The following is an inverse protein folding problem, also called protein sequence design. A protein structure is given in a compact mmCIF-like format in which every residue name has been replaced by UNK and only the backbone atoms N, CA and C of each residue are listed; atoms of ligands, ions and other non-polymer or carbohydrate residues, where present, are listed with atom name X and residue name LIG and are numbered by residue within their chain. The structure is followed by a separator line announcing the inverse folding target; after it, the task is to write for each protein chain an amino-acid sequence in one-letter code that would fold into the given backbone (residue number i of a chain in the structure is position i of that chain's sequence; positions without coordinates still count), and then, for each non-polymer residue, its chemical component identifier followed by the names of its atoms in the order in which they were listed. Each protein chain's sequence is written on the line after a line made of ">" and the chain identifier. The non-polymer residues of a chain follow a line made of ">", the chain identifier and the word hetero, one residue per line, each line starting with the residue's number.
data_IF_028073512857
#
_entry.id   IF_028073512857
#
_cell.length_a   1.000
_cell.length_b   1.000
_cell.length_c   1.000
_cell.angle_alpha   90.00
_cell.angle_beta   90.00
_cell.angle_gamma   90.00
#
_symmetry.space_group_name_H-M   'P 1'
#
loop_
_entity.id
_entity.type
_entity.pdbx_description
1 polymer ?
#
# COMPACT_ATOMS: atom_id res chain seq x y z
N UNK A 1 -3.69 -10.70 29.28
CA UNK A 1 -1.99 -10.91 28.52
C UNK A 1 -2.93 -10.79 27.08
N UNK A 2 -1.30 -10.01 25.95
CA UNK A 2 -0.99 -10.36 25.06
C UNK A 2 -1.20 -11.87 24.48
N UNK A 3 -2.32 -12.22 23.03
CA UNK A 3 -2.40 -13.13 22.39
C UNK A 3 -0.96 -13.76 21.73
N UNK A 4 -0.12 -15.09 22.35
CA UNK A 4 0.81 -15.21 21.76
C UNK A 4 1.44 -16.08 20.78
N UNK A 5 2.04 -16.18 19.90
CA UNK A 5 2.40 -17.45 18.80
C UNK A 5 3.48 -18.20 19.02
N UNK A 6 3.67 -18.95 18.99
CA UNK A 6 5.14 -19.94 18.72
C UNK A 6 4.44 -20.97 17.73
N UNK A 7 5.55 -20.63 16.54
CA UNK A 7 5.21 -21.88 15.19
C UNK A 7 5.34 -23.71 15.80
N UNK A 8 6.60 -23.63 16.81
CA UNK A 8 7.11 -25.27 17.20
C UNK A 8 8.22 -25.13 16.45
N UNK A 9 9.44 -25.95 17.53
CA UNK A 9 10.39 -26.57 16.37
C UNK A 9 10.11 -28.19 15.81
N UNK A 10 10.25 -28.14 14.58
CA UNK A 10 9.78 -29.59 13.83
C UNK A 10 11.30 -30.29 14.39
N UNK A 11 10.68 -31.90 13.55
CA UNK A 11 11.85 -33.06 13.97
C UNK A 11 13.01 -32.48 13.42
N UNK A 12 13.25 -31.87 12.25
CA UNK A 12 14.36 -31.39 11.58
C UNK A 12 14.80 -30.22 11.47
N UNK A 13 14.82 -29.23 12.60
CA UNK A 13 15.18 -28.29 13.27
C UNK A 13 16.26 -28.59 14.60
N UNK A 14 17.85 -28.21 13.73
CA UNK A 14 18.49 -28.09 14.55
C UNK A 14 18.92 -27.74 16.30
N UNK A 15 19.52 -28.67 17.00
CA UNK A 15 18.93 -28.66 18.37
C UNK A 15 18.89 -27.18 19.02
N UNK A 16 20.28 -26.37 18.32
CA UNK A 16 21.01 -25.23 18.75
C UNK A 16 19.35 -24.02 18.58
N UNK A 17 18.68 -23.92 17.75
CA UNK A 17 17.51 -23.44 17.73
C UNK A 17 16.05 -23.50 18.07
N UNK A 18 16.05 -25.05 18.82
CA UNK A 18 14.64 -25.38 19.67
C UNK A 18 14.03 -24.01 20.25
N UNK A 19 15.08 -23.71 21.22
CA UNK A 19 14.55 -23.53 22.27
C UNK A 19 14.29 -22.19 21.57
N UNK A 20 14.79 -21.07 20.67
CA UNK A 20 14.38 -19.86 20.13
C UNK A 20 13.30 -20.12 19.03
N UNK A 21 13.19 -21.35 18.76
CA UNK A 21 11.00 -21.15 18.06
C UNK A 21 10.23 -21.81 18.57
N UNK A 22 10.45 -22.31 20.01
CA UNK A 22 9.53 -22.43 21.22
C UNK A 22 9.00 -21.28 21.80
N UNK A 23 9.72 -20.07 21.56
CA UNK A 23 9.50 -18.84 22.68
C UNK A 23 7.96 -18.14 22.16
N UNK A 24 7.34 -17.77 22.79
CA UNK A 24 6.14 -17.30 22.53
C UNK A 24 6.11 -15.68 22.49
N UNK A 25 5.91 -15.46 21.06
CA UNK A 25 6.13 -13.98 20.85
C UNK A 25 4.88 -13.70 20.41
N UNK A 26 4.13 -12.06 20.97
CA UNK A 26 2.77 -11.61 20.90
C UNK A 26 2.39 -11.31 19.75
N UNK A 27 1.33 -11.89 19.08
CA UNK A 27 0.66 -11.44 17.82
C UNK A 27 -0.04 -10.33 17.48
N UNK A 28 0.38 -9.78 16.54
CA UNK A 28 0.24 -8.09 16.46
C UNK A 28 -1.02 -8.01 15.96
N UNK A 29 -1.71 -6.70 16.26
CA UNK A 29 -3.48 -7.10 16.00
C UNK A 29 -3.33 -5.76 14.91
N UNK A 30 -4.46 -5.97 14.36
CA UNK A 30 -4.76 -4.83 13.18
C UNK A 30 -6.23 -3.79 13.67
N UNK A 31 -6.54 -2.55 13.90
CA UNK A 31 -7.12 -2.00 14.17
C UNK A 31 -7.45 -0.83 13.08
N UNK A 32 -8.31 -0.97 12.35
CA UNK A 32 -8.82 0.15 11.47
C UNK A 32 -8.68 1.90 12.01
N UNK A 33 -7.39 2.19 11.09
CA UNK A 33 -7.28 3.89 11.55
C UNK A 33 -7.43 4.81 10.41
N UNK A 34 -7.68 5.03 9.37
CA UNK A 34 -8.31 5.85 8.54
C UNK A 34 -8.35 5.42 6.99
N UNK A 35 -9.59 6.14 6.37
CA UNK A 35 -9.74 5.64 4.72
C UNK A 35 -9.07 6.56 4.30
N UNK A 36 -8.18 6.12 2.65
CA UNK A 36 -7.87 7.37 2.04
C UNK A 36 -8.51 7.18 0.54
N UNK A 37 -9.10 8.65 -0.06
CA UNK A 37 -9.14 8.26 -1.06
C UNK A 37 -8.11 9.23 -2.19
N UNK A 38 -6.79 8.45 -3.25
CA UNK A 38 -5.85 9.33 -3.67
C UNK A 38 -7.00 9.89 -5.28
N UNK A 39 -7.05 11.30 -5.83
CA UNK A 39 -7.06 11.31 -6.79
C UNK A 39 -5.65 11.14 -7.81
N UNK A 40 -5.58 10.54 -9.27
CA UNK A 40 -4.81 10.73 -9.95
C UNK A 40 -4.93 10.69 -11.16
N UNK A 41 -3.64 11.11 -11.43
CA UNK A 41 -3.27 11.55 -12.57
C UNK A 41 -3.57 10.26 -13.96
N UNK A 42 -3.52 10.48 -15.23
CA UNK A 42 -3.29 9.01 -16.30
C UNK A 42 -2.18 8.51 -15.90
N UNK A 43 -2.13 7.22 -16.32
CA UNK A 43 -1.02 6.41 -15.94
C UNK A 43 -0.06 7.44 -17.24
N UNK A 44 1.11 7.76 -16.69
CA UNK A 44 2.32 7.84 -18.12
C UNK A 44 3.53 7.07 -18.08
N UNK A 45 3.34 5.98 -19.07
CA UNK A 45 4.10 5.04 -19.67
C UNK A 45 5.25 5.56 -19.46
N UNK A 46 6.64 4.78 -18.80
CA UNK A 46 7.96 5.67 -19.45
C UNK A 46 8.55 4.14 -20.18
N UNK A 47 8.19 2.92 -19.66
CA UNK A 47 8.23 2.14 -20.59
C UNK A 47 8.92 0.80 -19.86
N UNK A 48 9.54 -0.05 -20.51
CA UNK A 48 10.39 -1.17 -19.83
C UNK A 48 12.05 -0.36 -19.88
N UNK A 49 12.42 -0.09 -18.38
CA UNK A 49 13.66 0.66 -18.14
C UNK A 49 14.83 -0.20 -18.39
N UNK A 50 15.96 0.48 -18.30
CA UNK A 50 17.22 -0.22 -17.96
C UNK A 50 17.46 -1.28 -16.32
N UNK A 51 16.52 -0.61 -15.37
CA UNK A 51 16.56 -1.47 -13.93
C UNK A 51 15.49 -2.36 -14.22
N UNK A 52 14.31 -2.42 -15.26
CA UNK A 52 13.20 -3.29 -15.03
C UNK A 52 14.08 -5.02 -15.20
N UNK A 53 13.17 -5.64 -15.28
CA UNK A 53 13.36 -7.74 -15.21
C UNK A 53 13.18 -7.50 -16.54
N UNK A 54 12.61 -6.86 -17.18
CA UNK A 54 11.50 -6.91 -18.36
C UNK A 54 10.06 -6.66 -18.16
N UNK A 55 10.10 -5.95 -16.95
CA UNK A 55 8.92 -5.17 -16.83
C UNK A 55 8.48 -3.92 -17.06
N UNK A 56 7.49 -3.44 -17.17
CA UNK A 56 6.84 -1.86 -17.24
C UNK A 56 6.87 -0.48 -16.08
N UNK A 57 7.68 0.25 -16.43
CA UNK A 57 7.86 1.12 -15.35
C UNK A 57 6.39 2.77 -15.54
N UNK A 58 5.22 2.74 -14.97
CA UNK A 58 4.70 3.54 -14.75
C UNK A 58 4.89 5.06 -13.76
N UNK A 59 4.53 6.16 -13.89
CA UNK A 59 4.81 7.00 -13.71
C UNK A 59 3.61 7.75 -13.42
N UNK A 60 2.78 8.11 -12.12
CA UNK A 60 1.56 8.33 -11.56
C UNK A 60 1.83 9.70 -10.62
N UNK A 61 0.96 10.37 -10.71
CA UNK A 61 0.56 11.46 -10.20
C UNK A 61 -0.25 11.72 -9.03
N UNK A 62 -0.18 12.52 -8.03
CA UNK A 62 -1.64 12.87 -6.90
C UNK A 62 -1.89 13.95 -7.75
N UNK A 63 -2.87 13.94 -7.74
CA UNK A 63 -3.77 15.32 -8.12
C UNK A 63 -4.25 16.09 -7.01
N UNK A 64 -4.78 15.14 -6.14
CA UNK A 64 -5.48 15.03 -4.60
C UNK A 64 -6.13 14.40 -3.95
N UNK A 65 -7.20 14.36 -3.06
CA UNK A 65 -7.88 13.44 -2.63
C UNK A 65 -8.00 13.91 -1.06
N UNK A 66 -8.36 12.78 -0.70
CA UNK A 66 -9.40 12.97 0.88
C UNK A 66 -8.74 11.99 1.61
N UNK A 67 -8.78 12.26 3.45
CA UNK A 67 -8.78 11.05 4.19
C UNK A 67 -9.39 11.59 5.56
N UNK A 68 -9.82 10.51 5.68
CA UNK A 68 -10.23 10.18 6.89
C UNK A 68 -9.98 9.24 8.24
N UNK A 69 -10.05 9.61 9.10
CA UNK A 69 -9.63 8.74 10.51
C UNK A 69 -9.71 9.21 11.62
N UNK A 70 -9.57 8.24 12.99
CA UNK A 70 -9.78 8.71 14.33
C UNK A 70 -9.21 9.54 14.41
N UNK A 71 -7.48 9.63 14.50
CA UNK A 71 -6.95 10.47 14.16
C UNK A 71 -7.20 11.80 14.04
N UNK A 72 -8.09 12.59 13.14
CA UNK A 72 -8.10 13.44 12.18
C UNK A 72 -8.28 13.08 10.73
N UNK A 73 -9.09 14.29 9.89
CA UNK A 73 -9.35 14.40 8.62
C UNK A 73 -8.48 15.55 7.32
N UNK A 74 -8.43 15.12 6.65
CA UNK A 74 -7.57 16.38 6.07
C UNK A 74 -7.39 16.04 4.52
N UNK A 75 -6.83 17.06 3.69
CA UNK A 75 -6.49 16.62 2.10
C UNK A 75 -5.09 15.77 1.83
N UNK A 76 -5.02 15.13 0.79
CA UNK A 76 -4.03 15.21 0.38
C UNK A 76 -3.69 16.41 -0.83
N UNK A 77 -2.45 15.97 -0.42
CA UNK A 77 -1.78 17.53 -1.38
C UNK A 77 -1.30 17.13 -2.95
N UNK A 78 -1.69 18.02 -3.74
CA UNK A 78 -1.39 17.40 -5.15
C UNK A 78 0.57 17.69 -5.18
N UNK A 79 0.84 16.73 -5.93
CA UNK A 79 1.95 16.37 -6.36
C UNK A 79 2.35 14.68 -5.35
N UNK A 80 3.73 15.14 -5.68
CA UNK A 80 4.38 13.38 -4.62
C UNK A 80 3.89 12.34 -6.60
N UNK A 81 4.30 11.16 -6.23
CA UNK A 81 4.17 9.98 -7.26
C UNK A 81 4.18 8.60 -6.60
N UNK A 82 3.20 7.90 -7.35
CA UNK A 82 3.71 6.83 -7.16
C UNK A 82 4.22 5.99 -8.44
N UNK A 83 5.31 5.16 -8.13
CA UNK A 83 6.39 4.32 -8.52
C UNK A 83 6.09 3.11 -9.02
N UNK A 84 5.54 3.27 -9.88
CA UNK A 84 4.62 1.52 -10.64
C UNK A 84 5.54 0.75 -11.10
N UNK A 85 5.70 -0.46 -10.93
CA UNK A 85 6.29 -1.13 -11.60
C UNK A 85 5.98 -2.55 -12.03
N UNK A 86 5.22 -2.46 -13.23
CA UNK A 86 4.80 -3.95 -13.64
C UNK A 86 5.57 -4.85 -14.18
N UNK A 87 5.22 -5.84 -13.56
CA UNK A 87 5.98 -7.28 -14.01
C UNK A 87 5.81 -8.22 -15.20
N UNK A 88 6.69 -8.88 -15.82
CA UNK A 88 6.73 -9.04 -17.15
C UNK A 88 5.49 -10.21 -17.13
N UNK A 89 4.92 -10.45 -18.40
CA UNK A 89 3.89 -11.64 -18.59
C UNK A 89 4.41 -13.09 -18.49
N UNK A 90 5.79 -13.15 -17.95
CA UNK A 90 6.13 -14.74 -18.34
C UNK A 90 6.60 -14.69 -16.85
N UNK A 91 6.55 -13.31 -15.95
CA UNK A 91 6.94 -14.23 -14.75
C UNK A 91 6.96 -15.09 -13.42
N UNK A 92 7.61 -15.96 -13.27
CA UNK A 92 6.74 -17.28 -12.33
C UNK A 92 5.68 -17.61 -11.58
N UNK A 93 6.07 -16.49 -10.40
CA UNK A 93 4.62 -15.74 -9.21
C UNK A 93 3.27 -14.90 -9.54
N UNK A 94 3.40 -14.06 -9.98
CA UNK A 94 2.11 -13.34 -10.17
C UNK A 94 2.59 -12.31 -11.77
N UNK A 95 2.13 -12.55 -12.72
CA UNK A 95 2.54 -12.32 -14.25
C UNK A 95 1.62 -11.07 -14.06
N UNK A 96 2.16 -9.75 -14.41
CA UNK A 96 1.44 -8.38 -14.47
C UNK A 96 1.11 -7.64 -13.49
N UNK A 97 1.68 -8.25 -12.35
CA UNK A 97 1.26 -7.96 -10.82
C UNK A 97 2.42 -6.47 -10.72
N UNK A 98 1.32 -5.70 -9.74
CA UNK A 98 2.29 -4.52 -10.26
C UNK A 98 2.99 -4.13 -8.70
N UNK A 99 3.55 -3.75 -8.51
CA UNK A 99 4.33 -3.25 -7.28
C UNK A 99 4.51 -1.63 -7.47
N UNK A 100 4.20 -1.60 -6.40
CA UNK A 100 3.64 0.22 -5.83
C UNK A 100 4.74 0.85 -4.94
N UNK A 101 5.47 2.18 -4.74
CA UNK A 101 5.95 2.65 -4.20
C UNK A 101 5.76 4.32 -3.99
N UNK A 102 4.97 4.55 -3.22
CA UNK A 102 4.54 5.97 -3.11
C UNK A 102 5.28 7.20 -2.15
N UNK A 103 4.92 8.24 -2.81
CA UNK A 103 5.79 9.16 -1.83
C UNK A 103 4.77 10.50 -1.81
N UNK A 104 4.00 11.32 -0.95
CA UNK A 104 2.75 12.40 -0.88
C UNK A 104 2.91 12.50 0.02
N UNK A 105 2.42 13.91 0.33
CA UNK A 105 1.45 14.65 1.42
C UNK A 105 0.54 14.67 1.69
N UNK A 106 0.07 14.58 3.42
CA UNK A 106 -1.68 14.88 3.71
C UNK A 106 -1.46 16.82 4.02
N UNK A 107 -2.47 17.07 3.86
CA UNK A 107 -2.76 18.41 5.21
C UNK A 107 -3.67 18.11 5.95
N UNK A 108 -3.59 17.83 7.27
CA UNK A 108 -4.67 18.11 8.04
C UNK A 108 -5.72 18.92 8.12
N UNK A 109 -7.25 19.56 8.70
CA UNK A 109 -7.73 20.37 8.59
C UNK A 109 -6.98 21.70 10.03
N UNK A 110 -6.57 21.43 10.49
CA UNK A 110 -5.60 21.89 11.47
C UNK A 110 -4.58 22.08 10.63
N UNK A 111 -3.62 22.00 9.65
CA UNK A 111 -2.59 22.77 9.09
C UNK A 111 -2.02 22.02 9.36
N UNK A 112 -1.25 20.61 9.59
CA UNK A 112 -0.21 19.50 9.98
C UNK A 112 -0.29 19.44 8.44
N UNK A 113 1.34 18.97 8.29
CA UNK A 113 1.71 18.27 7.31
C UNK A 113 2.17 16.80 7.32
N UNK A 114 1.47 15.83 6.82
CA UNK A 114 2.34 14.97 7.21
C UNK A 114 2.54 13.68 5.76
N UNK A 115 4.23 13.83 5.77
CA UNK A 115 4.59 12.54 4.53
C UNK A 115 4.18 11.39 4.69
N UNK A 116 3.03 10.92 3.43
CA UNK A 116 3.25 9.54 3.66
C UNK A 116 4.13 8.28 2.28
N UNK A 117 4.95 7.63 2.81
CA UNK A 117 5.62 6.58 2.22
C UNK A 117 4.33 5.07 2.09
N UNK A 118 4.26 4.79 0.93
CA UNK A 118 4.01 3.20 0.84
C UNK A 118 4.41 2.42 -0.17
N UNK A 119 4.28 1.64 0.13
CA UNK A 119 5.31 0.27 -0.47
C UNK A 119 4.08 -0.83 -0.50
N UNK A 120 3.72 -1.52 -1.93
CA UNK A 120 2.42 -2.90 -1.55
C UNK A 120 2.50 -3.28 -2.95
N UNK A 121 1.89 -4.15 -3.34
CA UNK A 121 1.85 -5.22 -4.16
C UNK A 121 -0.03 -4.71 -4.46
N UNK A 122 -0.15 -5.42 -6.03
CA UNK A 122 -1.35 -5.62 -6.74
C UNK A 122 -0.83 -6.68 -7.18
N UNK A 123 -1.46 -8.15 -7.12
CA UNK A 123 -1.68 -9.75 -7.42
C UNK A 123 -3.10 -9.81 -7.98
N UNK A 124 -3.29 -10.36 -8.47
CA UNK A 124 -4.19 -11.29 -9.19
C UNK A 124 -4.39 -12.08 -10.49
N UNK A 125 -5.77 -12.98 -10.72
CA UNK A 125 -5.70 -13.32 -12.11
C UNK A 125 -4.93 -11.92 -13.02
N UNK A 126 -4.36 -12.94 -14.14
CA UNK A 126 -3.70 -11.71 -15.53
C UNK A 126 -4.88 -11.05 -16.52
N UNK A 127 -5.92 -11.48 -16.87
CA UNK A 127 -6.89 -11.01 -17.13
C UNK A 127 -7.56 -9.71 -16.39
N UNK A 128 -7.17 -10.01 -15.03
CA UNK A 128 -8.27 -8.74 -13.89
C UNK A 128 -7.32 -7.70 -13.78
N UNK A 129 -5.63 -8.03 -13.79
CA UNK A 129 -4.62 -6.72 -14.15
C UNK A 129 -4.77 -5.96 -15.04
N UNK A 130 -5.46 -6.87 -16.30
CA UNK A 130 -5.02 -5.89 -17.70
C UNK A 130 -6.21 -5.34 -17.67
N UNK A 131 -6.99 -5.38 -16.80
CA UNK A 131 -8.52 -4.84 -17.27
C UNK A 131 -8.87 -3.51 -16.50
N UNK A 132 -7.74 -3.63 -15.07
CA UNK A 132 -6.94 -2.81 -14.13
C UNK A 132 -6.00 -1.81 -14.76
N UNK A 133 -5.46 -1.96 -15.40
CA UNK A 133 -4.84 -1.38 -16.48
C UNK A 133 -4.91 -0.69 -17.34
N UNK A 134 -6.11 -1.23 -18.11
CA UNK A 134 -6.79 -0.45 -19.01
C UNK A 134 -7.60 0.81 -18.98
N UNK A 135 -8.50 0.30 -17.56
CA UNK A 135 -9.17 1.29 -16.82
C UNK A 135 -8.46 2.59 -16.29
N UNK A 136 -7.57 2.29 -15.62
CA UNK A 136 -6.25 3.39 -15.28
C UNK A 136 -6.13 4.51 -16.56
N UNK A 137 -5.99 4.09 -17.84
CA UNK A 137 -6.35 5.14 -19.03
C UNK A 137 -7.29 6.28 -19.06
N UNK A 138 -7.04 7.31 -19.56
CA UNK A 138 -7.27 7.90 -20.35
C UNK A 138 -8.61 7.95 -21.31
N UNK A 139 -9.60 8.54 -21.05
CA UNK A 139 -11.09 7.89 -21.93
C UNK A 139 -11.59 6.78 -21.68
N UNK A 140 -11.29 6.06 -20.79
CA UNK A 140 -11.66 4.94 -19.99
C UNK A 140 -13.30 4.64 -20.07
N UNK A 141 -14.25 4.40 -20.85
CA UNK A 141 -15.40 3.79 -20.30
C UNK A 141 -15.71 2.44 -20.03
N UNK A 142 -15.92 1.64 -18.75
CA UNK A 142 -16.39 0.59 -19.02
C UNK A 142 -16.37 -0.03 -17.37
N UNK A 143 -16.23 -0.87 -17.08
CA UNK A 143 -16.86 -1.69 -15.96
C UNK A 143 -15.33 -2.09 -15.16
N UNK A 144 -14.79 -1.64 -13.85
CA UNK A 144 -13.77 -1.77 -13.71
C UNK A 144 -13.43 -2.74 -12.41
N UNK A 145 -12.73 -4.12 -12.30
CA UNK A 145 -12.97 -5.20 -11.42
C UNK A 145 -12.68 -4.45 -9.94
N UNK A 146 -13.94 -5.33 -9.27
CA UNK A 146 -14.03 -4.46 -7.40
C UNK A 146 -13.01 -5.63 -6.69
N UNK A 147 -12.81 -5.18 -5.68
CA UNK A 147 -11.98 -5.58 -4.95
C UNK A 147 -11.23 -6.82 -4.37
N UNK A 148 -12.69 -7.49 -4.43
CA UNK A 148 -12.53 -9.05 -4.37
C UNK A 148 -11.81 -10.09 -5.08
N UNK A 149 -11.65 -9.11 -6.60
CA UNK A 149 -11.19 -9.85 -7.94
C UNK A 149 -9.67 -10.06 -7.70
N UNK A 150 -8.97 -8.79 -7.11
CA UNK A 150 -7.89 -9.02 -6.35
C UNK A 150 -7.17 -8.88 -5.41
N UNK A 151 -5.67 -8.83 -4.89
CA UNK A 151 -5.20 -8.59 -3.88
C UNK A 151 -4.87 -7.65 -4.31
N UNK A 152 -4.94 -6.28 -3.68
CA UNK A 152 -4.16 -5.21 -3.08
C UNK A 152 -3.54 -4.79 -1.43
N UNK A 153 -2.59 -4.58 -0.98
CA UNK A 153 -1.96 -4.45 0.05
C UNK A 153 -0.76 -3.85 0.11
N UNK A 154 -0.75 -3.05 0.91
CA UNK A 154 0.13 -1.74 1.18
C UNK A 154 0.52 -1.97 2.56
N UNK A 155 2.24 -1.61 2.52
CA UNK A 155 2.79 -1.48 3.77
C UNK A 155 2.77 0.34 3.86
N UNK A 156 2.13 1.12 5.05
CA UNK A 156 2.11 2.68 4.97
C UNK A 156 2.95 2.80 6.26
N UNK A 157 4.16 4.16 6.54
CA UNK A 157 5.07 5.25 7.36
C UNK A 157 4.60 6.18 6.86
N UNK A 158 4.54 6.80 7.69
CA UNK A 158 4.18 8.22 8.31
C UNK A 158 5.39 9.21 8.93
N UNK A 159 5.53 10.43 8.34
CA UNK A 159 6.15 10.86 9.01
C UNK A 159 5.81 12.70 8.96
N UNK A 160 5.53 13.72 10.13
CA UNK A 160 5.54 14.65 10.43
C UNK A 160 6.02 15.52 11.54
N UNK A 161 6.34 17.09 11.45
CA UNK A 161 7.04 17.45 12.08
C UNK A 161 6.22 17.71 13.45
N UNK A 162 4.92 17.40 13.57
CA UNK A 162 4.09 17.94 14.57
C UNK A 162 4.59 17.37 16.27
N UNK A 163 4.25 18.21 17.08
CA UNK A 163 5.41 17.73 18.82
C UNK A 163 3.99 17.53 19.31
N UNK A 164 2.75 18.15 18.96
CA UNK A 164 1.24 17.82 19.83
C UNK A 164 1.45 15.97 20.07
N UNK A 165 0.86 15.68 21.50
CA UNK A 165 0.44 14.13 21.18
C UNK A 165 -0.50 13.66 20.34
N UNK A 166 -1.48 14.48 19.74
CA UNK A 166 -2.57 14.49 18.46
C UNK A 166 -1.44 13.62 17.13
N UNK A 167 -0.56 14.61 16.69
CA UNK A 167 0.19 13.48 15.91
C UNK A 167 1.32 12.95 15.94
N UNK A 168 1.93 13.50 16.95
CA UNK A 168 3.71 13.12 17.18
C UNK A 168 3.97 11.42 17.04
N UNK A 169 3.01 10.60 17.41
CA UNK A 169 2.60 8.89 17.74
C UNK A 169 2.88 8.47 16.24
N UNK A 170 1.83 9.33 15.06
CA UNK A 170 1.94 9.14 13.90
C UNK A 170 3.75 8.41 13.45
N UNK A 171 4.92 9.07 13.88
CA UNK A 171 6.18 8.85 13.51
C UNK A 171 6.82 7.96 13.77
N UNK A 172 6.05 7.02 14.57
CA UNK A 172 6.36 5.52 16.05
C UNK A 172 5.57 4.71 15.23
N UNK A 173 4.54 4.93 14.41
CA UNK A 173 3.65 3.91 13.90
C UNK A 173 3.81 2.84 12.79
N UNK A 174 3.38 1.71 12.77
CA UNK A 174 3.36 1.21 11.16
C UNK A 174 1.65 0.38 11.05
N UNK A 175 1.55 0.97 9.58
CA UNK A 175 0.29 0.57 8.75
C UNK A 175 0.44 -0.26 7.74
N UNK A 176 -0.74 -1.87 7.80
CA UNK A 176 -0.95 -1.60 6.44
C UNK A 176 -2.05 -1.52 5.38
N UNK A 177 -2.28 -1.96 4.80
CA UNK A 177 -3.09 -0.71 3.79
C UNK A 177 -4.42 -2.33 2.68
N UNK A 178 -5.51 -2.32 2.51
CA UNK A 178 -6.28 -2.66 1.85
C UNK A 178 -6.49 -1.90 0.87
N UNK A 179 -6.39 -2.08 -0.62
CA UNK A 179 -6.58 -1.27 -1.20
C UNK A 179 -7.41 -1.33 -2.57
N UNK A 180 -8.21 -0.58 -3.43
CA UNK A 180 -8.71 -0.85 -4.64
C UNK A 180 -8.77 0.58 -5.30
N UNK A 181 -8.57 -0.16 -6.35
CA UNK A 181 -8.40 0.67 -7.72
C UNK A 181 -9.93 1.43 -8.28
N UNK A 182 -10.32 2.13 -8.67
CA UNK A 182 -11.69 3.03 -8.83
C UNK A 182 -11.39 4.20 -9.83
N UNK A 183 -11.15 3.10 -11.29
CA UNK A 183 -10.72 3.98 -12.27
C UNK A 183 -9.29 5.24 -12.01
N UNK A 184 -9.29 6.28 -11.76
CA UNK A 184 -8.26 7.31 -11.67
C UNK A 184 -8.09 7.57 -9.96
N UNK A 185 -8.67 6.82 -9.33
CA UNK A 185 -8.95 6.68 -8.00
C UNK A 185 -8.32 5.66 -7.37
N UNK A 186 -7.26 5.72 -6.34
CA UNK A 186 -7.01 4.54 -5.53
C UNK A 186 -7.52 4.99 -3.93
N UNK A 187 -8.06 4.06 -3.27
CA UNK A 187 -9.20 3.99 -2.15
C UNK A 187 -8.35 2.63 -1.29
N UNK A 188 -7.97 3.31 -0.19
CA UNK A 188 -7.63 2.21 0.67
C UNK A 188 -7.84 2.37 2.07
N UNK A 189 -8.46 1.40 2.74
CA UNK A 189 -7.96 1.33 4.32
C UNK A 189 -6.75 0.91 4.82
N UNK A 190 -6.28 1.99 5.66
CA UNK A 190 -5.42 1.24 6.97
C UNK A 190 -5.30 1.03 8.24
N UNK A 191 -4.61 0.14 8.58
CA UNK A 191 -4.78 -0.55 9.79
C UNK A 191 -3.40 -0.59 10.42
N UNK A 192 -3.59 -0.12 12.16
CA UNK A 192 -2.51 0.27 12.21
C UNK A 192 -2.38 -1.08 13.34
N UNK A 193 -0.97 -1.11 12.84
CA UNK A 193 -0.32 -2.51 13.84
C UNK A 193 -0.20 -2.44 14.99
N UNK A 194 -0.79 -2.60 16.53
CA UNK A 194 -0.15 -2.95 17.48
C UNK A 194 0.26 -4.00 18.09
#
# INVERSE_FOLDING_TARGET
>A
MPDTHAPGASSDTPPAYKAALEIPIPVPRLTHSFRLVCDLEAVRSVGEGLHGDGGQFNWINFTGGHFEGSWGHGEIVAGGQDAQHIMPSTHPSFPLAAQLSTRYLLRTHDSHFIQVQTRGWRTGPPHILSALSSAAREGFEGEVPGPEEYKFRLCVEMETGSRSERYAWLNTSMWVGSGVRSGRQVIYDAYLIE
#
